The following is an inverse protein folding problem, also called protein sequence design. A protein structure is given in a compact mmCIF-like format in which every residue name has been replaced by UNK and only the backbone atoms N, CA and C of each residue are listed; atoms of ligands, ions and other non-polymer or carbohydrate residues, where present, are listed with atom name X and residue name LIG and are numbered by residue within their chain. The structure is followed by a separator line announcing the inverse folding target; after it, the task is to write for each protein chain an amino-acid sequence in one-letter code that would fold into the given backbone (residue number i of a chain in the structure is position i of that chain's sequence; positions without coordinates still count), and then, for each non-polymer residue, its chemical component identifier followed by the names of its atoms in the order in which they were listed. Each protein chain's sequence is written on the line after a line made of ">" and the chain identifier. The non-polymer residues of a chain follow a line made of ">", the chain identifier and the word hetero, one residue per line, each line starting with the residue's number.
data_IF_645172863688
#
_entry.id   IF_645172863688
#
_cell.length_a   1.000
_cell.length_b   1.000
_cell.length_c   1.000
_cell.angle_alpha   90.00
_cell.angle_beta   90.00
_cell.angle_gamma   90.00
#
_symmetry.space_group_name_H-M   'P 1'
#
loop_
_entity.id
_entity.type
_entity.pdbx_description
1 polymer ?
#
# COMPACT_ATOMS: atom_id res chain seq x y z
N UNK A 1 -45.77 62.27 -12.56
CA UNK A 1 -45.88 62.02 -10.98
C UNK A 1 -44.57 61.66 -10.68
N UNK A 2 -44.35 63.03 -9.78
CA UNK A 2 -42.83 63.54 -9.55
C UNK A 2 -42.04 63.17 -7.95
N UNK A 3 -41.11 62.38 -8.53
CA UNK A 3 -39.86 62.10 -7.61
C UNK A 3 -39.66 63.03 -6.06
N UNK A 4 -40.43 63.23 -5.37
CA UNK A 4 -40.26 63.58 -3.80
C UNK A 4 -39.43 62.76 -3.14
N UNK A 5 -38.88 61.59 -3.03
CA UNK A 5 -38.28 60.67 -1.98
C UNK A 5 -37.30 60.63 -2.04
N UNK A 6 -35.95 61.24 -1.87
CA UNK A 6 -35.22 61.58 -1.09
C UNK A 6 -35.21 62.11 0.47
N UNK A 7 -35.65 63.32 0.64
CA UNK A 7 -35.74 63.87 1.81
C UNK A 7 -36.83 63.94 2.76
N UNK A 8 -37.71 63.28 2.22
CA UNK A 8 -39.22 62.28 3.11
C UNK A 8 -38.52 60.98 3.88
N UNK A 9 -37.91 60.50 2.86
CA UNK A 9 -37.27 59.13 4.17
C UNK A 9 -36.15 59.44 4.77
N UNK A 10 -35.40 60.43 4.39
CA UNK A 10 -34.25 60.80 5.47
C UNK A 10 -35.05 61.69 6.68
N UNK A 11 -35.89 61.86 6.82
CA UNK A 11 -36.88 62.67 7.95
C UNK A 11 -37.55 61.21 9.18
N UNK A 12 -38.00 60.11 8.30
CA UNK A 12 -38.17 59.18 8.65
C UNK A 12 -37.52 57.95 9.49
N UNK A 13 -36.23 58.08 8.64
CA UNK A 13 -35.26 56.89 8.99
C UNK A 13 -35.07 57.80 10.78
N UNK A 14 -34.75 59.26 10.89
CA UNK A 14 -34.42 59.73 11.97
C UNK A 14 -35.43 59.89 12.66
N UNK A 15 -36.44 59.90 12.95
CA UNK A 15 -37.67 59.67 13.67
C UNK A 15 -38.25 58.31 14.19
N UNK A 16 -37.75 57.05 13.62
CA UNK A 16 -37.66 55.78 13.78
C UNK A 16 -36.37 55.71 14.56
N UNK A 17 -35.40 56.03 14.28
CA UNK A 17 -34.46 56.01 15.23
C UNK A 17 -34.51 56.34 16.51
N UNK A 18 -35.15 57.61 16.22
CA UNK A 18 -35.30 58.60 17.97
C UNK A 18 -36.39 57.50 18.79
N UNK A 19 -37.14 57.00 17.90
CA UNK A 19 -38.12 56.15 18.87
C UNK A 19 -37.79 55.18 19.40
N UNK A 20 -37.37 54.09 18.32
CA UNK A 20 -36.15 53.03 19.15
C UNK A 20 -35.57 52.91 20.17
N UNK A 21 -34.17 54.39 19.87
CA UNK A 21 -33.60 54.31 21.05
C UNK A 21 -34.77 54.77 22.84
N UNK A 22 -35.32 55.78 22.22
CA UNK A 22 -35.70 56.05 23.34
C UNK A 22 -36.93 55.19 24.37
N UNK A 23 -37.17 54.21 23.28
CA UNK A 23 -38.64 53.42 24.41
C UNK A 23 -37.69 51.60 23.95
N UNK A 24 -36.74 51.87 23.49
CA UNK A 24 -36.11 50.03 23.06
C UNK A 24 -35.52 49.97 24.30
N UNK A 25 -34.79 48.23 24.28
CA UNK A 25 -33.97 47.91 25.40
C UNK A 25 -32.89 47.45 24.95
N UNK A 26 -31.92 47.26 25.63
CA UNK A 26 -30.11 46.88 25.51
C UNK A 26 -30.26 45.62 25.03
N UNK A 27 -30.11 44.93 23.71
CA UNK A 27 -29.89 43.77 23.93
C UNK A 27 -28.95 42.84 24.49
N UNK A 28 -29.13 41.87 24.57
CA UNK A 28 -28.41 41.68 26.06
C UNK A 28 -26.85 40.80 24.76
N UNK A 29 -27.70 40.09 23.42
CA UNK A 29 -26.87 40.00 21.82
C UNK A 29 -26.61 40.67 20.98
N UNK A 30 -25.63 41.78 21.21
CA UNK A 30 -25.52 42.87 20.38
C UNK A 30 -25.62 42.53 18.65
N UNK A 31 -26.33 43.37 17.92
CA UNK A 31 -25.84 43.14 16.48
C UNK A 31 -24.72 43.16 15.75
N UNK A 32 -23.89 42.20 14.87
CA UNK A 32 -22.34 42.50 14.66
C UNK A 32 -21.81 43.89 14.46
N UNK A 33 -22.59 44.81 13.60
CA UNK A 33 -22.28 46.32 13.68
C UNK A 33 -21.94 47.04 14.81
N UNK A 34 -23.25 46.84 15.74
CA UNK A 34 -22.80 47.69 17.22
C UNK A 34 -21.71 46.94 17.87
N UNK A 35 -21.78 45.39 17.49
CA UNK A 35 -20.50 44.71 18.23
C UNK A 35 -19.58 45.46 18.14
N UNK A 36 -18.70 45.83 16.75
CA UNK A 36 -17.83 46.00 16.13
C UNK A 36 -17.33 47.24 15.94
N UNK A 37 -18.57 47.98 16.37
CA UNK A 37 -18.47 49.74 16.55
C UNK A 37 -18.19 49.67 18.14
N UNK A 38 -18.47 49.19 19.54
CA UNK A 38 -18.85 49.48 20.67
C UNK A 38 -19.81 50.20 20.79
N UNK A 39 -21.00 50.37 20.53
CA UNK A 39 -21.80 51.14 20.71
C UNK A 39 -23.40 50.11 21.40
N UNK A 40 -24.00 50.44 22.32
CA UNK A 40 -24.88 49.91 22.62
C UNK A 40 -25.86 49.63 21.77
N UNK A 41 -26.45 48.45 21.56
CA UNK A 41 -27.14 47.67 20.67
C UNK A 41 -28.70 47.99 21.11
N UNK A 42 -29.46 49.24 21.05
CA UNK A 42 -30.81 49.27 21.41
C UNK A 42 -31.77 48.97 20.78
N UNK A 43 -32.69 47.99 20.84
CA UNK A 43 -33.78 47.52 20.30
C UNK A 43 -34.98 47.58 20.74
N UNK A 44 -36.44 47.39 19.59
CA UNK A 44 -37.64 47.73 20.06
C UNK A 44 -38.55 46.98 19.34
N UNK A 45 -39.34 45.97 19.98
CA UNK A 45 -40.42 44.85 19.39
C UNK A 45 -41.19 45.54 18.06
N UNK A 46 -40.75 46.60 17.65
CA UNK A 46 -41.70 47.61 16.86
C UNK A 46 -40.88 47.52 15.54
N UNK A 47 -39.75 47.13 15.56
CA UNK A 47 -38.51 47.24 14.77
C UNK A 47 -37.45 46.08 14.54
N UNK A 48 -37.19 45.22 13.44
CA UNK A 48 -36.01 44.40 12.81
C UNK A 48 -34.83 44.89 12.96
N UNK A 49 -34.40 46.22 13.42
CA UNK A 49 -33.49 46.44 13.53
C UNK A 49 -33.46 47.86 14.50
N UNK A 50 -31.59 47.64 14.95
CA UNK A 50 -31.39 48.39 16.14
C UNK A 50 -31.22 49.91 15.98
N UNK A 51 -31.49 50.46 17.07
CA UNK A 51 -31.49 52.56 16.87
C UNK A 51 -30.33 52.73 16.03
N UNK A 52 -29.21 52.55 15.79
CA UNK A 52 -27.95 52.32 15.41
C UNK A 52 -28.00 52.34 14.17
N UNK A 53 -28.35 51.06 13.96
CA UNK A 53 -28.28 50.48 12.12
C UNK A 53 -29.27 51.62 11.33
N UNK A 54 -30.56 51.91 12.41
CA UNK A 54 -31.26 52.49 11.46
C UNK A 54 -31.01 53.94 11.28
N UNK A 55 -30.19 54.66 12.08
CA UNK A 55 -29.95 55.77 12.38
C UNK A 55 -28.40 55.99 10.49
N UNK A 56 -27.44 54.32 10.98
CA UNK A 56 -27.03 54.77 10.20
C UNK A 56 -27.12 53.76 9.08
N UNK A 57 -28.30 53.77 8.71
CA UNK A 57 -28.90 53.44 7.61
C UNK A 57 -28.22 51.45 6.70
N UNK A 58 -27.72 51.64 7.86
CA UNK A 58 -26.62 49.67 7.85
C UNK A 58 -27.49 48.55 8.23
N UNK A 59 -27.99 47.60 7.59
CA UNK A 59 -28.60 45.92 7.61
C UNK A 59 -28.15 45.90 9.03
N UNK A 60 -29.22 45.49 10.27
CA UNK A 60 -28.97 44.64 11.14
C UNK A 60 -29.52 43.77 11.17
N UNK A 61 -28.46 42.76 11.83
CA UNK A 61 -28.47 41.20 11.96
C UNK A 61 -28.90 40.86 13.47
N UNK A 62 -29.17 42.01 14.64
CA UNK A 62 -29.48 41.57 15.76
C UNK A 62 -31.03 40.82 15.79
N UNK A 63 -31.58 40.69 14.96
CA UNK A 63 -32.95 39.66 15.07
C UNK A 63 -32.73 38.18 14.70
N UNK A 64 -31.50 38.37 14.11
CA UNK A 64 -31.14 37.04 13.45
C UNK A 64 -30.00 36.26 14.22
N UNK A 65 -29.61 36.88 15.48
CA UNK A 65 -28.52 36.59 16.10
C UNK A 65 -28.49 34.69 16.74
N UNK A 66 -29.70 34.58 17.11
CA UNK A 66 -29.97 33.54 17.80
C UNK A 66 -30.43 32.11 16.91
N UNK A 67 -31.28 32.81 15.96
CA UNK A 67 -31.08 31.47 14.65
C UNK A 67 -29.89 31.59 14.35
N UNK A 68 -28.90 32.14 13.77
CA UNK A 68 -27.68 32.07 13.10
C UNK A 68 -26.79 31.26 14.07
N UNK A 69 -27.11 31.32 15.10
CA UNK A 69 -26.15 30.74 16.39
C UNK A 69 -26.94 29.26 16.54
N UNK A 70 -28.21 28.73 16.60
CA UNK A 70 -28.49 27.77 16.39
C UNK A 70 -28.46 26.51 15.47
N UNK A 71 -28.75 27.39 13.57
CA UNK A 71 -27.62 26.83 12.57
C UNK A 71 -26.48 26.02 12.82
N UNK A 72 -25.46 27.38 13.19
CA UNK A 72 -24.05 27.04 13.99
C UNK A 72 -23.76 26.23 14.39
N UNK A 73 -24.19 25.69 15.59
CA UNK A 73 -24.80 24.11 16.69
C UNK A 73 -25.21 23.49 16.06
N UNK A 74 -25.91 23.27 15.37
CA UNK A 74 -26.20 22.00 14.35
C UNK A 74 -25.78 21.44 13.43
N UNK A 75 -24.60 22.60 12.74
CA UNK A 75 -23.98 22.13 11.94
C UNK A 75 -22.96 20.93 12.67
N UNK A 76 -22.02 22.37 13.50
CA UNK A 76 -21.14 21.80 14.58
C UNK A 76 -21.39 20.10 15.09
N UNK A 77 -22.71 19.93 15.46
CA UNK A 77 -23.05 18.86 15.79
C UNK A 77 -23.00 17.76 14.42
N UNK A 78 -23.30 18.11 13.85
CA UNK A 78 -23.37 17.43 12.88
C UNK A 78 -22.50 16.87 12.01
N UNK A 79 -21.00 17.77 11.95
CA UNK A 79 -19.88 17.88 11.69
C UNK A 79 -18.71 17.23 12.83
N UNK A 80 -19.30 17.28 13.86
CA UNK A 80 -18.67 16.21 15.15
C UNK A 80 -19.02 14.63 15.16
N UNK A 81 -20.08 14.51 14.55
CA UNK A 81 -20.83 13.21 14.00
C UNK A 81 -20.31 12.69 12.97
N UNK A 82 -19.88 13.16 11.90
CA UNK A 82 -19.10 12.58 10.64
C UNK A 82 -17.55 12.69 11.12
N UNK A 83 -16.86 13.44 12.17
CA UNK A 83 -15.71 13.32 12.63
C UNK A 83 -16.00 12.13 13.34
N UNK A 84 -16.52 11.92 14.29
CA UNK A 84 -16.41 10.44 15.19
C UNK A 84 -16.76 9.17 14.05
N UNK A 85 -17.67 9.09 13.02
CA UNK A 85 -18.06 8.22 12.06
C UNK A 85 -16.67 7.81 11.27
N UNK A 86 -16.02 8.97 10.64
CA UNK A 86 -14.66 8.63 9.78
C UNK A 86 -13.38 8.39 11.10
N UNK A 87 -13.54 8.57 12.32
CA UNK A 87 -12.50 8.06 12.65
C UNK A 87 -12.25 6.81 13.27
N UNK A 88 -13.62 6.19 13.30
CA UNK A 88 -13.91 4.51 13.67
C UNK A 88 -13.45 3.97 12.11
N UNK A 89 -13.55 4.67 11.22
CA UNK A 89 -13.74 3.88 9.96
C UNK A 89 -12.05 3.74 9.76
N UNK A 90 -11.07 5.25 9.76
CA UNK A 90 -10.06 5.30 10.44
C UNK A 90 -9.20 4.27 11.39
N UNK A 91 -9.23 3.97 12.35
CA UNK A 91 -8.99 2.82 13.60
C UNK A 91 -9.46 1.43 12.90
N UNK A 92 -10.64 1.34 12.30
CA UNK A 92 -10.93 -0.30 11.62
C UNK A 92 -9.94 -0.60 10.15
N UNK A 93 -9.73 0.79 9.62
CA UNK A 93 -8.58 0.20 8.46
C UNK A 93 -7.59 0.10 9.02
N UNK A 94 -6.88 0.84 10.08
CA UNK A 94 -5.15 0.81 10.95
C UNK A 94 -5.77 -0.56 11.41
N UNK A 95 -6.04 -1.23 11.67
CA UNK A 95 -6.37 -2.63 12.09
C UNK A 95 -6.20 -3.35 11.24
N UNK A 96 -6.71 -3.09 9.99
CA UNK A 96 -6.68 -4.43 8.90
C UNK A 96 -5.14 -4.18 8.47
N UNK A 97 -4.51 -2.71 8.30
CA UNK A 97 -3.08 -2.37 7.75
C UNK A 97 -2.26 -3.63 8.66
N UNK A 98 -2.20 -3.16 10.33
CA UNK A 98 -1.64 -4.39 10.80
C UNK A 98 -1.33 -5.51 10.63
N UNK A 99 -2.84 -6.18 10.32
CA UNK A 99 -2.92 -7.27 10.24
C UNK A 99 -2.18 -7.80 8.47
N UNK A 100 -2.77 -6.92 8.26
CA UNK A 100 -1.54 -7.54 6.40
C UNK A 100 0.20 -7.37 6.65
N UNK A 101 0.16 -6.25 7.69
CA UNK A 101 1.98 -6.16 8.08
C UNK A 101 2.50 -7.33 8.34
N UNK A 102 1.45 -8.07 8.95
CA UNK A 102 2.11 -9.31 10.30
C UNK A 102 2.35 -10.33 9.01
N UNK A 103 0.83 -10.27 8.41
CA UNK A 103 1.16 -11.97 7.75
C UNK A 103 2.17 -11.33 6.54
N UNK A 104 2.61 -9.80 5.89
CA UNK A 104 3.49 -9.78 4.97
C UNK A 104 4.63 -10.19 5.67
N UNK A 105 5.27 -10.11 7.31
CA UNK A 105 6.21 -10.46 7.61
C UNK A 105 6.86 -11.67 7.63
N UNK A 106 5.78 -12.35 7.86
CA UNK A 106 5.57 -13.89 8.15
C UNK A 106 5.73 -14.61 6.49
N UNK A 107 5.00 -14.26 5.80
CA UNK A 107 5.80 -14.39 4.25
C UNK A 107 7.12 -14.54 3.45
N UNK A 108 7.39 -13.27 4.15
CA UNK A 108 8.88 -12.61 3.78
C UNK A 108 10.07 -13.48 4.89
N UNK A 109 9.55 -13.76 6.17
CA UNK A 109 10.20 -15.15 6.74
C UNK A 109 10.00 -16.39 6.09
N UNK A 110 8.76 -16.63 6.09
CA UNK A 110 8.90 -17.92 4.87
C UNK A 110 9.54 -18.03 3.86
N UNK A 111 9.55 -16.75 3.24
CA UNK A 111 10.75 -17.05 1.97
C UNK A 111 11.68 -16.83 2.08
N UNK A 112 12.12 -16.16 2.85
CA UNK A 112 13.71 -16.03 3.46
C UNK A 112 14.41 -17.45 3.34
N UNK A 113 13.66 -18.46 4.60
CA UNK A 113 13.43 -20.07 4.92
C UNK A 113 13.95 -20.51 3.64
N UNK A 114 12.85 -20.96 2.77
CA UNK A 114 12.65 -21.53 1.57
C UNK A 114 14.01 -20.99 0.80
N UNK A 115 14.44 -19.74 0.53
CA UNK A 115 15.81 -19.59 -0.05
C UNK A 115 16.89 -20.44 0.02
N UNK A 116 17.08 -19.84 1.89
CA UNK A 116 18.33 -20.49 2.20
C UNK A 116 18.10 -22.20 2.20
N UNK A 117 17.01 -22.96 2.07
CA UNK A 117 17.12 -24.34 2.33
C UNK A 117 17.53 -24.54 0.24
N UNK A 118 16.67 -23.94 -0.31
CA UNK A 118 16.99 -24.17 -1.65
C UNK A 118 18.36 -24.05 -2.27
N UNK A 119 18.87 -23.03 -1.61
CA UNK A 119 20.55 -22.70 -1.96
C UNK A 119 21.46 -24.10 -1.27
N UNK A 120 21.05 -24.27 0.00
CA UNK A 120 21.39 -25.81 0.82
C UNK A 120 21.48 -27.05 -0.66
N UNK A 121 20.43 -26.85 -0.89
CA UNK A 121 20.21 -28.19 -1.85
C UNK A 121 20.57 -28.21 -2.69
N UNK A 122 20.70 -27.03 -3.18
CA UNK A 122 21.50 -26.52 -4.62
C UNK A 122 23.06 -27.35 -4.58
N UNK A 123 23.49 -26.90 -3.52
CA UNK A 123 25.15 -26.75 -3.02
C UNK A 123 25.23 -28.16 -2.88
N UNK A 124 25.03 -28.97 -2.10
CA UNK A 124 24.59 -30.61 -1.82
C UNK A 124 24.49 -31.32 -3.06
N UNK A 125 23.36 -30.65 -3.91
CA UNK A 125 23.25 -31.62 -4.96
C UNK A 125 24.68 -31.14 -6.34
N UNK A 126 25.43 -29.83 -6.48
CA UNK A 126 26.75 -29.97 -6.74
C UNK A 126 27.68 -30.88 -6.04
N UNK A 127 27.88 -30.96 -4.89
CA UNK A 127 28.81 -31.49 -3.90
C UNK A 127 28.71 -33.19 -4.20
N UNK A 128 27.32 -33.90 -4.29
CA UNK A 128 27.26 -35.42 -4.81
C UNK A 128 27.54 -35.21 -6.28
N UNK A 129 26.95 -34.49 -7.16
CA UNK A 129 27.28 -34.54 -8.98
C UNK A 129 28.71 -34.74 -8.89
N UNK A 130 29.76 -34.00 -7.83
CA UNK A 130 31.36 -33.63 -8.22
C UNK A 130 31.44 -34.91 -7.46
N UNK A 131 31.63 -35.92 -6.47
CA UNK A 131 32.15 -36.80 -6.06
C UNK A 131 31.45 -38.01 -7.06
N UNK A 132 30.44 -38.01 -7.21
CA UNK A 132 29.90 -39.47 -8.28
C UNK A 132 30.92 -39.06 -9.25
N UNK A 133 31.21 -38.08 -9.88
CA UNK A 133 32.40 -38.09 -11.24
C UNK A 133 33.79 -38.60 -10.92
N UNK A 134 34.22 -38.11 -9.58
CA UNK A 134 35.24 -38.10 -9.23
C UNK A 134 35.58 -39.79 -8.58
N UNK A 135 34.46 -40.75 -8.15
CA UNK A 135 34.44 -42.25 -8.55
C UNK A 135 34.09 -42.73 -9.40
N UNK A 136 33.94 -42.42 -10.33
CA UNK A 136 33.07 -42.85 -11.78
C UNK A 136 34.75 -43.01 -12.35
N UNK A 137 35.61 -41.70 -11.94
CA UNK A 137 36.62 -41.59 -13.10
C UNK A 137 37.77 -42.52 -12.20
N UNK A 138 37.71 -42.68 -10.95
CA UNK A 138 38.67 -43.51 -10.38
C UNK A 138 38.09 -45.02 -10.61
N UNK A 139 36.93 -45.53 -10.80
CA UNK A 139 36.70 -46.97 -10.78
C UNK A 139 37.19 -47.04 -12.35
N UNK A 140 37.14 -46.21 -13.28
CA UNK A 140 37.65 -46.42 -15.12
C UNK A 140 38.81 -46.34 -15.03
N UNK A 141 39.39 -45.26 -13.86
CA UNK A 141 40.98 -45.80 -14.05
C UNK A 141 41.67 -47.10 -13.26
N UNK A 142 40.91 -47.48 -12.21
CA UNK A 142 41.08 -48.61 -12.17
C UNK A 142 41.07 -50.12 -12.62
N UNK A 143 39.76 -49.86 -13.57
CA UNK A 143 39.78 -50.74 -14.45
C UNK A 143 40.73 -51.19 -15.76
N UNK A 144 40.93 -49.54 -16.23
CA UNK A 144 41.81 -49.71 -17.21
C UNK A 144 43.38 -49.92 -16.44
N UNK A 145 43.56 -49.64 -15.59
CA UNK A 145 45.09 -50.49 -14.41
C UNK A 145 45.06 -51.66 -15.13
N UNK A 146 43.67 -52.33 -14.13
CA UNK A 146 43.84 -54.09 -14.32
C UNK A 146 43.94 -54.91 -15.74
N UNK A 147 42.85 -53.95 -16.58
CA UNK A 147 43.21 -54.49 -18.35
C UNK A 147 44.50 -54.70 -18.52
N UNK A 148 45.16 -53.21 -18.26
CA UNK A 148 47.06 -53.45 -18.81
C UNK A 148 47.44 -54.35 -17.97
N UNK A 149 47.46 -54.68 -16.56
CA UNK A 149 48.10 -55.40 -16.07
C UNK A 149 47.89 -57.03 -16.47
N UNK A 150 46.41 -57.16 -16.93
CA UNK A 150 46.43 -58.55 -17.64
C UNK A 150 47.13 -58.53 -18.86
N UNK A 151 46.72 -57.59 -20.13
CA UNK A 151 47.79 -57.48 -20.73
C UNK A 151 49.17 -57.69 -20.85
N UNK A 152 49.75 -57.09 -19.38
CA UNK A 152 51.29 -57.44 -19.57
C UNK A 152 51.87 -58.85 -18.99
N UNK A 153 50.53 -59.59 -18.49
CA UNK A 153 50.83 -61.24 -18.26
C UNK A 153 50.57 -62.17 -19.18
N UNK A 154 50.16 -61.31 -20.11
CA UNK A 154 50.03 -61.82 -21.40
C UNK A 154 48.91 -62.77 -21.76
N UNK A 155 47.86 -61.97 -21.10
CA UNK A 155 46.42 -62.39 -21.24
C UNK A 155 45.91 -61.90 -22.59
N UNK A 156 45.59 -62.75 -23.65
CA UNK A 156 44.48 -62.62 -25.07
C UNK A 156 43.43 -61.03 -24.97
N UNK A 157 43.61 -60.31 -25.44
CA UNK A 157 42.85 -59.09 -25.71
C UNK A 157 41.78 -59.62 -26.17
N UNK A 158 41.71 -60.63 -27.02
CA UNK A 158 40.47 -61.32 -27.79
C UNK A 158 40.18 -62.76 -27.55
N UNK A 159 39.03 -62.82 -26.30
CA UNK A 159 39.21 -64.30 -25.96
C UNK A 159 37.56 -64.57 -26.70
N UNK A 160 38.06 -65.53 -27.77
CA UNK A 160 36.79 -66.22 -28.17
C UNK A 160 36.06 -67.31 -27.40
N UNK A 161 35.33 -66.33 -26.63
CA UNK A 161 34.39 -67.41 -25.99
C UNK A 161 33.25 -68.55 -26.28
N UNK A 162 33.38 -68.41 -27.53
CA UNK A 162 32.66 -69.67 -28.40
C UNK A 162 33.54 -70.73 -28.33
N UNK A 163 34.76 -70.60 -28.73
CA UNK A 163 35.58 -71.79 -28.58
C UNK A 163 36.18 -72.56 -27.63
N UNK A 164 35.29 -72.13 -26.37
CA UNK A 164 35.45 -72.70 -25.19
C UNK A 164 34.61 -73.40 -24.36
N UNK A 165 33.39 -73.54 -25.26
CA UNK A 165 32.31 -74.34 -24.84
C UNK A 165 31.41 -73.77 -24.02
N UNK A 166 31.34 -72.30 -23.56
CA UNK A 166 30.52 -71.68 -22.82
C UNK A 166 29.67 -71.05 -23.94
N UNK A 167 28.01 -71.25 -23.73
CA UNK A 167 27.04 -71.14 -24.49
C UNK A 167 27.50 -69.79 -25.30
N UNK A 168 26.65 -69.66 -26.38
CA UNK A 168 26.09 -68.61 -27.38
C UNK A 168 25.98 -67.13 -27.26
N UNK A 169 25.18 -67.60 -25.60
CA UNK A 169 24.79 -66.16 -24.75
C UNK A 169 25.73 -65.28 -24.47
N UNK A 170 27.09 -65.54 -24.66
CA UNK A 170 28.37 -64.38 -24.16
C UNK A 170 29.20 -64.46 -25.78
N UNK A 171 28.94 -64.70 -26.98
CA UNK A 171 29.31 -64.38 -27.81
C UNK A 171 29.71 -62.42 -28.07
N UNK A 172 28.34 -61.95 -27.45
CA UNK A 172 28.27 -60.90 -28.17
C UNK A 172 29.31 -59.76 -27.29
N UNK A 173 29.73 -60.51 -26.52
CA UNK A 173 30.89 -59.26 -25.23
C UNK A 173 31.72 -58.43 -25.88
N UNK A 174 32.15 -59.14 -26.98
CA UNK A 174 33.30 -57.96 -27.42
C UNK A 174 35.01 -57.65 -26.79
N UNK A 175 35.32 -56.82 -27.51
CA UNK A 175 36.69 -56.92 -27.00
C UNK A 175 37.02 -56.31 -25.87
N UNK A 176 37.74 -56.40 -24.62
CA UNK A 176 38.01 -55.66 -23.56
C UNK A 176 38.77 -54.61 -23.27
N UNK A 177 38.83 -54.06 -24.41
CA UNK A 177 38.71 -52.37 -25.07
C UNK A 177 37.91 -52.22 -26.13
N UNK A 178 37.70 -51.01 -26.23
CA UNK A 178 37.11 -50.10 -27.63
C UNK A 178 38.38 -50.51 -28.83
N UNK A 179 38.00 -50.76 -29.73
CA UNK A 179 39.34 -50.41 -30.43
C UNK A 179 38.72 -48.78 -31.24
N UNK A 180 39.95 -48.21 -30.88
CA UNK A 180 39.86 -46.56 -31.22
C UNK A 180 39.52 -46.46 -32.60
N UNK A 181 38.34 -46.39 -33.05
CA UNK A 181 37.96 -45.58 -34.10
C UNK A 181 38.45 -44.52 -34.74
N UNK A 182 39.54 -44.41 -35.33
CA UNK A 182 40.30 -43.11 -35.35
C UNK A 182 39.62 -42.88 -36.28
N UNK A 183 38.70 -41.66 -36.14
CA UNK A 183 37.99 -41.41 -37.25
C UNK A 183 38.38 -40.10 -37.95
N UNK A 184 38.85 -40.64 -39.37
CA UNK A 184 39.51 -40.04 -40.24
C UNK A 184 38.40 -39.38 -40.86
N UNK A 185 38.83 -37.53 -40.85
CA UNK A 185 38.03 -36.67 -41.45
C UNK A 185 37.83 -37.40 -43.07
N UNK A 186 36.77 -37.14 -43.57
CA UNK A 186 36.71 -37.12 -44.89
C UNK A 186 36.20 -36.17 -45.56
N UNK A 187 37.65 -36.23 -46.70
CA UNK A 187 37.62 -35.02 -47.66
C UNK A 187 37.69 -35.95 -48.75
N UNK A 188 36.49 -34.91 -49.44
CA UNK A 188 35.72 -34.60 -50.89
C UNK A 188 33.78 -34.71 -50.65
#
# INVERSE_FOLDING_TARGET
>A
MSNLTPIRKKRETVSLAKRVLASGLSADMPCTRCYRAKLPCIMSGASSRCGNCVKARKSCDGVLVASSLERVLAQRQALERQEEETGEQVESLNAQMLELQTQLAEALSRLSRIRKTRKKAEERGEELFRRGMEEEDAEVAAEQSAVHDLQQLGVPNDVDWSSLGVGLEFADLGPLVPTEETHVPSSS
#
